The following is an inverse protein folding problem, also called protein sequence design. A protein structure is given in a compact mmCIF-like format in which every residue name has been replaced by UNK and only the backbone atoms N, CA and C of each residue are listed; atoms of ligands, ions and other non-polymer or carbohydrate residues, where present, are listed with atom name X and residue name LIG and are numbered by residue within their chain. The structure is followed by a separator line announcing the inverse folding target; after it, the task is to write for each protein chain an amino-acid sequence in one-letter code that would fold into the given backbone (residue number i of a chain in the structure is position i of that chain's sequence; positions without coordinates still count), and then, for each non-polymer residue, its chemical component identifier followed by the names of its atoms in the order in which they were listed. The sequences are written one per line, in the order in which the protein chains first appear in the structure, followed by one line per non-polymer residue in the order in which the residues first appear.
data_IF_769841122320
#
_entry.id   IF_769841122320
#
_cell.length_a   1.000
_cell.length_b   1.000
_cell.length_c   1.000
_cell.angle_alpha   90.00
_cell.angle_beta   90.00
_cell.angle_gamma   90.00
#
_symmetry.space_group_name_H-M   'P 1'
#
loop_
_entity.id
_entity.type
_entity.pdbx_description
1 polymer ?
#
# COMPACT_ATOMS: atom_id res chain seq x y z
N UNK A 1 5.07 -9.56 12.37
CA UNK A 1 3.95 -9.91 11.01
C UNK A 1 3.16 -8.42 11.02
N UNK A 2 1.86 -8.41 11.82
CA UNK A 2 0.88 -7.34 11.51
C UNK A 2 1.15 -6.29 11.49
N UNK A 3 2.61 -5.79 12.58
CA UNK A 3 3.14 -4.26 12.93
C UNK A 3 4.37 -4.18 11.35
N UNK A 4 4.70 -4.98 11.26
CA UNK A 4 5.68 -4.98 9.77
C UNK A 4 4.93 -4.66 8.37
N UNK A 5 3.72 -5.71 8.42
CA UNK A 5 2.55 -5.42 7.39
C UNK A 5 2.31 -3.99 6.91
N UNK A 6 1.93 -2.93 8.57
CA UNK A 6 1.26 -1.60 8.63
C UNK A 6 2.93 -1.07 8.51
N UNK A 7 3.93 -1.13 8.61
CA UNK A 7 4.84 -0.47 8.10
C UNK A 7 5.38 -0.25 6.82
N UNK A 8 5.19 -1.76 5.93
CA UNK A 8 4.89 -1.62 4.48
C UNK A 8 4.03 -0.76 4.14
N UNK A 9 2.72 -0.92 4.16
CA UNK A 9 1.28 -0.25 3.97
C UNK A 9 1.61 1.34 3.72
N UNK A 10 2.51 1.96 4.93
CA UNK A 10 2.80 3.25 5.44
C UNK A 10 4.05 3.60 4.63
N UNK A 11 5.10 2.81 4.41
CA UNK A 11 5.82 3.08 2.94
C UNK A 11 5.59 2.72 1.94
N UNK A 12 4.35 2.44 1.30
CA UNK A 12 3.92 2.14 -0.13
C UNK A 12 3.25 3.70 -0.21
N UNK A 13 2.47 3.66 1.01
CA UNK A 13 1.83 4.90 0.68
C UNK A 13 2.25 6.79 0.52
N UNK A 14 3.63 6.14 1.60
CA UNK A 14 4.00 7.67 1.51
C UNK A 14 5.43 7.75 0.57
N UNK A 15 5.60 6.48 -0.13
CA UNK A 15 6.09 6.62 -1.51
C UNK A 15 5.19 7.11 -2.50
N UNK A 16 3.99 6.45 -2.75
CA UNK A 16 3.26 7.03 -3.76
C UNK A 16 3.01 8.99 -3.53
N UNK A 17 3.23 9.16 -2.34
CA UNK A 17 2.68 10.45 -2.27
C UNK A 17 4.02 11.19 -3.19
N UNK A 18 4.94 10.78 -2.63
CA UNK A 18 6.21 11.51 -3.22
C UNK A 18 6.70 11.48 -4.51
N UNK A 19 6.03 10.65 -5.33
CA UNK A 19 5.73 10.22 -6.72
C UNK A 19 5.05 11.16 -6.87
N UNK A 20 3.42 11.17 -6.63
CA UNK A 20 2.87 12.73 -6.77
C UNK A 20 3.13 13.56 -6.91
N UNK A 21 4.03 13.91 -6.31
CA UNK A 21 4.70 15.56 -5.72
C UNK A 21 5.39 15.58 -7.06
N UNK A 22 5.81 14.87 -8.26
CA UNK A 22 6.56 15.30 -9.05
C UNK A 22 6.02 15.75 -10.10
N UNK A 23 4.59 15.38 -9.87
CA UNK A 23 3.79 15.86 -11.59
C UNK A 23 3.71 14.67 -12.81
N UNK A 24 3.38 13.57 -11.85
CA UNK A 24 3.66 12.55 -13.51
C UNK A 24 2.48 13.38 -14.10
N UNK A 25 2.27 12.56 -15.72
CA UNK A 25 1.08 12.53 -16.11
C UNK A 25 0.10 11.61 -15.70
N UNK A 26 -1.15 12.34 -16.11
CA UNK A 26 -2.30 11.31 -15.56
C UNK A 26 -2.36 10.21 -15.53
N UNK A 27 -2.05 9.25 -16.70
CA UNK A 27 -2.15 7.62 -17.22
C UNK A 27 -1.15 7.16 -16.08
N UNK A 28 0.23 7.60 -15.60
CA UNK A 28 1.03 7.11 -15.15
C UNK A 28 0.63 7.38 -13.94
N UNK A 29 0.13 8.48 -13.10
CA UNK A 29 -0.73 8.67 -12.04
C UNK A 29 -1.71 7.59 -11.26
N UNK A 30 -2.79 7.59 -12.52
CA UNK A 30 -3.51 6.04 -12.60
C UNK A 30 -3.29 5.05 -12.40
N UNK A 31 -2.12 4.78 -13.04
CA UNK A 31 -1.91 3.42 -13.21
C UNK A 31 -0.88 2.95 -11.84
N UNK A 32 -0.41 3.95 -11.43
CA UNK A 32 0.59 3.75 -9.98
C UNK A 32 0.01 3.97 -8.92
N UNK A 33 -1.30 4.68 -8.80
CA UNK A 33 -2.36 4.28 -7.95
C UNK A 33 -3.25 3.53 -7.58
N UNK A 34 -3.18 2.68 -8.79
CA UNK A 34 -4.07 1.65 -8.47
C UNK A 34 -3.01 0.44 -8.41
N UNK A 35 -2.11 0.33 -8.46
CA UNK A 35 -1.25 -0.42 -8.31
C UNK A 35 -0.57 -0.43 -6.67
N UNK A 36 -0.64 0.83 -5.91
CA UNK A 36 -0.55 1.19 -4.71
C UNK A 36 -1.71 0.39 -3.73
N UNK A 37 -2.92 0.97 -4.39
CA UNK A 37 -4.08 0.03 -3.73
C UNK A 37 -4.65 -0.97 -3.69
N UNK A 38 -4.03 -1.91 -4.74
CA UNK A 38 -4.27 -3.28 -4.54
C UNK A 38 -2.90 -3.55 -3.79
N UNK A 39 -1.87 -3.50 -4.08
CA UNK A 39 -0.52 -3.74 -2.97
C UNK A 39 -1.35 -3.84 -1.05
N UNK A 40 -1.90 -2.09 -0.52
CA UNK A 40 -2.15 -2.00 -0.06
C UNK A 40 -3.50 -3.08 0.79
N UNK A 41 -5.06 -3.47 -0.35
CA UNK A 41 -5.75 -4.42 -0.03
C UNK A 41 -5.00 -5.75 0.27
N UNK A 42 -4.32 -6.16 -0.61
CA UNK A 42 -3.60 -7.23 -0.21
C UNK A 42 -2.67 -7.43 0.93
N UNK A 43 -2.27 -6.53 1.35
CA UNK A 43 -1.46 -6.58 2.93
C UNK A 43 -2.05 -6.44 3.84
N UNK A 44 -3.58 -6.00 3.77
CA UNK A 44 -4.84 -5.68 4.78
C UNK A 44 -5.33 -7.01 4.82
N UNK A 45 -5.58 -7.85 3.73
CA UNK A 45 -6.42 -8.72 3.81
C UNK A 45 -5.26 -9.92 4.73
N UNK A 46 -4.24 -9.65 4.58
CA UNK A 46 -2.52 -10.50 4.61
C UNK A 46 -2.69 -10.09 6.51
N UNK A 47 -2.70 -8.97 6.61
CA UNK A 47 -2.78 -8.76 8.19
C UNK A 47 -4.13 -9.02 9.28
N UNK A 48 -5.05 -8.79 8.76
CA UNK A 48 -6.40 -9.39 9.07
C UNK A 48 -6.43 -10.99 9.29
N UNK A 49 -5.94 -11.97 8.19
CA UNK A 49 -5.67 -13.51 8.54
C UNK A 49 -4.84 -13.55 9.53
N UNK A 50 -3.33 -12.83 9.60
CA UNK A 50 -2.81 -12.85 10.64
C UNK A 50 -3.15 -12.90 11.66
N UNK A 51 -3.86 -11.82 12.22
CA UNK A 51 -4.59 -11.22 13.73
C UNK A 51 -5.45 -12.43 13.93
N UNK A 52 -6.29 -13.07 12.65
CA UNK A 52 -7.07 -14.05 12.81
C UNK A 52 -6.32 -15.43 13.10
N UNK A 53 -5.08 -15.16 12.86
CA UNK A 53 -4.40 -16.94 13.44
C UNK A 53 -3.70 -16.74 14.71
N UNK A 54 -3.86 -15.62 15.05
CA UNK A 54 -3.35 -15.47 16.56
C UNK A 54 -4.08 -15.74 17.70
N UNK A 55 -5.32 -16.03 17.76
CA UNK A 55 -6.56 -16.33 18.88
C UNK A 55 -6.44 -18.43 18.74
#
# INVERSE_FOLDING_TARGET
MVTEIQNIITAANAAYQRFAATNPDRETRVSVSNAVRFLVADLTSVAEYAAGRSE
#
